data_IF_890671346844
#
_entry.id   IF_890671346844
#
_cell.length_a   1.000
_cell.length_b   1.000
_cell.length_c   1.000
_cell.angle_alpha   90.00
_cell.angle_beta   90.00
_cell.angle_gamma   90.00
#
_symmetry.space_group_name_H-M   'P 1'
#
loop_
_entity.id
_entity.type
_entity.pdbx_description
1 polymer ?
#
# COMPACT_ATOMS: atom_id res chain seq x y z
N UNK A 1 -14.99 40.02 47.28
CA UNK A 1 -14.15 39.49 46.87
C UNK A 1 -15.14 37.94 46.48
N UNK A 2 -15.76 37.82 45.37
CA UNK A 2 -16.55 36.52 44.99
C UNK A 2 -15.39 35.46 44.12
N UNK A 3 -15.97 34.45 44.25
CA UNK A 3 -14.68 33.76 43.37
C UNK A 3 -14.48 33.90 42.47
N UNK A 4 -13.98 33.43 41.09
CA UNK A 4 -14.15 33.53 39.75
C UNK A 4 -14.86 32.45 39.24
N UNK A 5 -16.15 33.17 38.54
CA UNK A 5 -16.95 31.80 38.06
C UNK A 5 -16.02 31.38 36.39
N UNK A 6 -15.55 29.62 36.47
CA UNK A 6 -15.13 29.26 35.47
C UNK A 6 -16.08 28.95 34.52
N UNK A 7 -16.35 29.67 33.69
CA UNK A 7 -16.84 29.35 32.47
C UNK A 7 -16.17 28.73 31.63
N UNK A 8 -16.69 27.39 31.94
CA UNK A 8 -16.30 26.63 30.48
C UNK A 8 -16.82 27.07 29.24
N UNK A 9 -15.61 27.09 28.78
CA UNK A 9 -16.31 27.05 27.13
C UNK A 9 -17.81 26.11 26.70
N UNK A 10 -18.67 26.98 26.28
CA UNK A 10 -19.50 25.96 26.05
C UNK A 10 -18.95 25.52 24.22
N UNK A 11 -19.09 24.72 24.21
CA UNK A 11 -18.35 23.97 23.01
C UNK A 11 -19.84 23.94 21.99
N UNK A 12 -19.84 24.56 21.39
CA UNK A 12 -21.09 24.89 20.37
C UNK A 12 -21.22 23.84 19.66
N UNK A 13 -21.58 22.55 19.76
CA UNK A 13 -22.29 21.04 19.44
C UNK A 13 -22.24 21.05 17.55
N UNK A 14 -22.22 22.40 17.19
CA UNK A 14 -22.80 22.61 15.79
C UNK A 14 -21.36 22.52 15.06
N UNK A 15 -20.25 23.46 15.75
CA UNK A 15 -18.98 23.46 15.55
C UNK A 15 -18.05 22.24 15.15
N UNK A 16 -18.68 20.91 16.13
CA UNK A 16 -17.29 19.86 16.13
C UNK A 16 -18.51 19.07 15.34
N UNK A 17 -19.49 18.90 15.04
CA UNK A 17 -20.45 18.52 13.79
C UNK A 17 -19.72 18.33 12.17
N UNK A 18 -19.38 19.65 12.41
CA UNK A 18 -19.31 20.34 10.83
C UNK A 18 -17.60 19.75 10.45
N UNK A 19 -16.87 19.95 11.58
CA UNK A 19 -15.21 19.12 12.05
C UNK A 19 -15.39 17.80 11.65
N UNK A 20 -15.92 16.91 12.20
CA UNK A 20 -16.45 15.35 11.96
C UNK A 20 -17.09 15.35 10.82
N UNK A 21 -17.62 16.45 10.09
CA UNK A 21 -18.30 15.94 8.72
C UNK A 21 -17.27 15.90 7.50
N UNK A 22 -16.17 17.09 7.40
CA UNK A 22 -15.19 17.15 7.13
C UNK A 22 -14.29 16.11 6.61
N UNK A 23 -14.06 15.53 8.43
CA UNK A 23 -12.62 14.91 8.39
C UNK A 23 -13.53 13.42 7.81
N UNK A 24 -14.24 12.92 7.97
CA UNK A 24 -15.31 12.11 7.15
C UNK A 24 -15.13 12.02 5.69
N UNK A 25 -15.25 13.60 5.50
CA UNK A 25 -15.48 13.68 4.14
C UNK A 25 -14.21 13.03 3.21
N UNK A 26 -13.13 13.96 4.48
CA UNK A 26 -11.83 13.84 3.76
C UNK A 26 -11.44 12.40 3.63
N UNK A 27 -11.52 11.63 4.41
CA UNK A 27 -11.12 10.33 4.91
C UNK A 27 -11.95 9.26 3.95
N UNK A 28 -12.88 9.85 3.47
CA UNK A 28 -13.77 9.06 2.75
C UNK A 28 -13.08 8.92 1.24
N UNK A 29 -13.17 10.27 0.91
CA UNK A 29 -12.77 10.42 -0.26
C UNK A 29 -10.52 9.83 -0.51
N UNK A 30 -10.39 9.89 0.46
CA UNK A 30 -9.04 9.24 0.56
C UNK A 30 -9.01 8.14 0.12
N UNK A 31 -9.80 7.76 1.02
CA UNK A 31 -10.21 6.17 0.58
C UNK A 31 -10.42 5.76 -0.61
N UNK A 32 -11.58 6.57 -1.11
CA UNK A 32 -11.97 6.36 -2.87
C UNK A 32 -11.10 6.32 -3.82
N UNK A 33 -10.14 7.14 -3.84
CA UNK A 33 -8.81 7.72 -4.64
C UNK A 33 -7.92 6.27 -4.43
N UNK A 34 -7.69 5.51 -3.16
CA UNK A 34 -7.37 4.64 -3.02
C UNK A 34 -7.56 3.13 -3.47
N UNK A 35 -8.95 3.35 -3.78
CA UNK A 35 -9.40 1.79 -4.30
C UNK A 35 -9.85 2.25 -5.97
N UNK A 36 -10.32 3.37 -6.30
CA UNK A 36 -9.58 3.63 -7.62
C UNK A 36 -8.43 2.98 -8.38
N UNK A 37 -7.29 3.82 -7.70
CA UNK A 37 -5.82 3.21 -8.11
C UNK A 37 -5.33 2.19 -7.67
N UNK A 38 -6.06 1.70 -6.94
CA UNK A 38 -5.55 0.03 -6.63
C UNK A 38 -6.18 -0.64 -7.30
N UNK A 39 -7.74 -0.25 -8.09
CA UNK A 39 -8.32 -1.09 -9.13
C UNK A 39 -7.56 -1.33 -10.49
N UNK A 40 -6.91 -0.03 -11.15
CA UNK A 40 -6.19 0.20 -11.74
C UNK A 40 -4.42 0.06 -12.41
N UNK A 41 -4.71 -0.46 -10.79
CA UNK A 41 -3.01 -0.90 -10.66
C UNK A 41 -3.07 -2.69 -10.57
N UNK A 42 -4.09 -3.29 -10.36
CA UNK A 42 -4.55 -4.76 -10.16
C UNK A 42 -4.77 -5.14 -11.40
N UNK A 43 -5.79 -3.86 -12.33
CA UNK A 43 -5.91 -4.62 -13.51
C UNK A 43 -4.46 -4.37 -14.73
N UNK A 44 -3.86 -3.31 -14.02
CA UNK A 44 -2.56 -3.48 -15.09
C UNK A 44 -1.69 -3.89 -15.23
N UNK A 45 -1.71 -4.18 -13.99
CA UNK A 45 -0.49 -5.41 -13.51
C UNK A 45 -0.28 -6.62 -14.08
N UNK A 46 -1.70 -6.88 -13.75
CA UNK A 46 -2.70 -8.24 -14.23
C UNK A 46 -2.66 -8.53 -16.03
N UNK A 47 -2.68 -8.07 -16.57
CA UNK A 47 -2.49 -7.43 -17.88
C UNK A 47 -1.27 -7.32 -18.30
N UNK A 48 -0.53 -6.89 -17.69
CA UNK A 48 1.22 -6.79 -18.15
C UNK A 48 1.78 -7.45 -18.04
N UNK A 49 1.65 -8.52 -16.50
CA UNK A 49 2.37 -9.30 -16.16
C UNK A 49 2.04 -10.36 -16.73
N UNK A 50 0.72 -10.59 -17.62
CA UNK A 50 -0.02 -11.86 -17.42
C UNK A 50 0.22 -12.18 -18.97
N UNK A 51 0.12 -11.15 -19.81
CA UNK A 51 0.89 -10.95 -21.44
C UNK A 51 2.27 -11.37 -21.65
N UNK A 52 3.18 -10.42 -20.26
CA UNK A 52 4.52 -10.82 -20.69
C UNK A 52 5.00 -12.43 -20.19
N UNK A 53 4.09 -13.39 -19.17
CA UNK A 53 4.26 -14.65 -18.75
C UNK A 53 4.08 -15.54 -19.93
N UNK A 54 2.80 -15.21 -20.57
CA UNK A 54 2.27 -16.00 -21.42
C UNK A 54 3.26 -15.98 -22.97
N UNK A 55 3.59 -14.45 -23.28
CA UNK A 55 4.60 -14.38 -24.61
C UNK A 55 5.97 -14.88 -23.85
N UNK A 56 6.55 -15.24 -23.43
CA UNK A 56 7.51 -15.74 -22.66
C UNK A 56 7.57 -17.48 -22.78
N UNK A 57 6.50 -18.17 -22.47
CA UNK A 57 6.02 -19.34 -22.48
C UNK A 57 5.64 -19.43 -23.80
N UNK A 58 5.20 -18.94 -24.82
CA UNK A 58 5.35 -18.69 -26.57
C UNK A 58 6.31 -18.74 -27.11
N UNK A 59 7.17 -17.69 -26.43
CA UNK A 59 8.62 -17.86 -27.12
C UNK A 59 9.31 -18.67 -26.93
N UNK A 60 9.58 -19.25 -25.63
CA UNK A 60 10.24 -20.78 -25.09
C UNK A 60 10.64 -21.32 -26.28
N UNK A 61 10.14 -21.90 -27.10
CA UNK A 61 10.47 -22.79 -28.23
C UNK A 61 11.06 -22.12 -29.38
N UNK A 62 11.48 -20.71 -29.56
CA UNK A 62 12.45 -20.37 -30.15
C UNK A 62 14.10 -19.78 -29.19
N UNK A 63 13.79 -20.66 -28.10
CA UNK A 63 15.40 -21.06 -27.25
C UNK A 63 16.02 -19.76 -26.52
N UNK A 64 16.07 -18.61 -27.14
CA UNK A 64 17.11 -17.76 -26.46
C UNK A 64 15.87 -15.91 -26.19
N UNK A 65 15.08 -16.14 -27.30
CA UNK A 65 13.84 -14.79 -27.06
C UNK A 65 13.44 -14.90 -26.22
N UNK A 66 12.68 -16.07 -25.52
CA UNK A 66 11.60 -16.65 -24.12
C UNK A 66 12.57 -16.39 -23.12
N UNK A 67 13.76 -16.87 -22.79
CA UNK A 67 14.79 -16.16 -22.08
C UNK A 67 14.88 -15.22 -21.57
N UNK A 68 15.15 -14.09 -22.68
CA UNK A 68 15.51 -13.12 -22.95
C UNK A 68 14.46 -11.98 -22.35
N UNK A 69 13.30 -12.40 -22.34
CA UNK A 69 12.31 -11.92 -22.29
C UNK A 69 11.59 -12.08 -20.33
N UNK A 70 11.74 -13.58 -20.12
CA UNK A 70 11.15 -13.58 -18.97
C UNK A 70 12.90 -13.28 -17.94
N UNK A 71 13.67 -12.81 -17.94
CA UNK A 71 14.86 -11.61 -17.58
C UNK A 71 13.99 -10.55 -16.97
N UNK A 72 13.08 -10.06 -18.18
CA UNK A 72 12.53 -8.56 -17.72
C UNK A 72 11.04 -8.38 -17.06
N UNK A 73 10.70 -9.78 -16.81
CA UNK A 73 9.65 -9.96 -16.07
C UNK A 73 9.36 -9.45 -14.77
N UNK A 74 10.33 -9.95 -14.12
CA UNK A 74 10.67 -9.44 -12.40
C UNK A 74 11.23 -8.03 -12.34
N UNK A 75 11.84 -7.35 -13.42
CA UNK A 75 11.79 -5.55 -13.80
C UNK A 75 10.57 -5.30 -13.52
N UNK A 76 9.86 -5.68 -14.58
CA UNK A 76 8.58 -4.87 -14.37
C UNK A 76 7.34 -5.37 -13.20
N UNK A 77 7.74 -6.39 -12.33
CA UNK A 77 7.12 -6.38 -11.34
C UNK A 77 7.83 -6.05 -9.97
N UNK A 78 9.06 -5.80 -10.29
CA UNK A 78 9.77 -4.42 -9.07
C UNK A 78 9.04 -3.28 -9.41
N UNK A 79 9.11 -2.32 -10.18
CA UNK A 79 8.05 -1.24 -10.37
C UNK A 79 6.40 -1.32 -10.06
N UNK A 80 6.08 -2.82 -10.30
CA UNK A 80 4.58 -2.65 -9.50
C UNK A 80 4.50 -2.90 -8.00
N UNK A 81 5.92 -3.26 -7.68
CA UNK A 81 5.72 -3.59 -6.36
C UNK A 81 6.18 -2.19 -5.38
N UNK A 82 7.25 -1.36 -6.23
CA UNK A 82 7.18 -0.23 -5.50
C UNK A 82 5.87 0.97 -5.68
N UNK A 83 5.06 0.87 -6.85
CA UNK A 83 3.80 1.79 -6.93
C UNK A 83 2.64 0.91 -5.78
N UNK A 84 2.63 -0.40 -6.01
CA UNK A 84 2.06 -0.72 -4.94
C UNK A 84 2.29 -0.33 -2.98
N UNK A 85 3.55 -0.35 -3.13
CA UNK A 85 4.42 0.28 -1.85
C UNK A 85 3.86 1.57 -1.88
N UNK A 86 4.01 2.42 -2.47
CA UNK A 86 3.61 3.56 -2.61
C UNK A 86 2.24 4.06 -2.42
N UNK A 87 1.04 2.71 -2.53
CA UNK A 87 -0.05 3.51 -2.94
C UNK A 87 -1.12 3.07 -1.42
N UNK A 88 -0.72 1.89 -1.02
CA UNK A 88 -0.32 1.41 0.72
C UNK A 88 -0.47 2.68 1.54
N UNK A 89 1.05 3.24 1.87
CA UNK A 89 1.32 4.34 2.31
C UNK A 89 0.52 5.44 2.21
N UNK A 90 0.36 5.69 0.93
CA UNK A 90 -0.96 7.03 0.49
C UNK A 90 -2.32 6.82 1.53
N UNK A 91 -2.45 5.43 1.98
CA UNK A 91 -3.78 5.24 3.00
C UNK A 91 -2.73 5.16 4.68
N UNK A 92 -2.28 4.62 4.56
CA UNK A 92 -1.39 4.06 5.79
C UNK A 92 -1.10 5.55 6.46
N UNK A 93 -0.99 5.55 7.66
CA UNK A 93 -0.04 6.23 9.25
C UNK A 93 1.15 6.44 9.11
N UNK A 94 1.52 7.15 8.74
CA UNK A 94 3.24 7.47 9.39
C UNK A 94 4.11 6.45 9.73
N UNK A 95 2.85 5.67 10.94
CA UNK A 95 3.86 5.05 11.71
C UNK A 95 4.32 3.30 11.07
N UNK A 96 3.61 3.46 9.92
CA UNK A 96 3.08 1.96 9.24
C UNK A 96 3.62 2.01 8.01
N UNK A 97 4.36 3.05 7.65
CA UNK A 97 5.09 3.29 6.11
C UNK A 97 5.98 2.04 5.69
N UNK A 98 5.74 1.62 5.10
CA UNK A 98 6.57 0.47 4.29
C UNK A 98 7.95 1.21 3.87
N UNK A 99 8.78 0.75 3.60
CA UNK A 99 10.13 1.35 3.13
C UNK A 99 10.65 1.06 1.91
N UNK A 100 10.63 1.90 0.75
CA UNK A 100 10.87 1.13 -0.87
C UNK A 100 12.08 1.27 -1.33
N UNK A 101 13.39 2.63 -0.59
CA UNK A 101 14.97 2.67 -0.77
C UNK A 101 15.76 1.65 0.51
N UNK A 102 16.82 1.12 -0.23
CA UNK A 102 17.77 1.26 1.07
C UNK A 102 18.04 2.46 2.07
N UNK A 103 17.60 1.92 3.31
CA UNK A 103 17.66 2.82 4.64
C UNK A 103 19.13 3.45 4.42
N UNK A 104 18.79 4.31 3.63
CA UNK A 104 19.58 5.83 3.53
C UNK A 104 19.48 7.02 4.53
N UNK A 105 17.96 7.11 5.23
CA UNK A 105 17.61 8.06 6.16
C UNK A 105 17.70 7.22 7.61
N UNK A 106 18.29 8.19 8.15
CA UNK A 106 18.69 7.76 9.41
C UNK A 106 17.51 6.93 10.67
N UNK A 107 18.39 5.95 11.17
CA UNK A 107 17.89 4.85 12.33
C UNK A 107 17.27 6.04 13.22
N UNK A 108 17.11 7.25 13.84
CA UNK A 108 17.04 8.15 14.80
C UNK A 108 15.49 7.85 14.76
N UNK A 109 14.66 8.13 13.86
CA UNK A 109 12.87 8.22 14.35
C UNK A 109 12.11 7.28 14.37
N UNK A 110 13.04 5.76 14.08
CA UNK A 110 12.37 4.10 14.55
C UNK A 110 12.44 3.81 15.97
N UNK A 111 13.65 3.97 16.54
CA UNK A 111 13.76 4.13 17.90
C UNK A 111 12.88 4.99 18.99
N UNK A 112 12.20 6.21 18.38
CA UNK A 112 11.58 7.28 18.92
C UNK A 112 9.81 6.08 19.66
N UNK A 113 9.38 5.22 18.42
CA UNK A 113 8.50 4.52 19.17
C UNK A 113 8.05 3.25 19.56
N UNK A 114 9.37 2.74 20.19
CA UNK A 114 9.59 1.62 20.62
C UNK A 114 9.58 -0.10 19.48
N UNK A 115 9.53 0.33 18.13
CA UNK A 115 9.33 -0.65 17.01
C UNK A 115 10.29 -1.38 16.61
N UNK A 116 10.85 -2.58 17.30
CA UNK A 116 11.60 -3.39 17.12
C UNK A 116 12.28 -3.83 15.69
N UNK A 117 11.49 -4.13 14.52
CA UNK A 117 11.34 -4.03 13.40
C UNK A 117 10.70 -2.85 12.39
N UNK A 118 11.69 -2.83 11.22
CA UNK A 118 10.89 -2.12 10.20
C UNK A 118 10.32 -2.91 8.47
N UNK A 119 9.38 -2.30 8.02
CA UNK A 119 9.03 -3.36 6.69
C UNK A 119 9.39 -2.73 5.64
N UNK A 120 10.26 -3.74 5.00
CA UNK A 120 10.54 -3.21 4.02
C UNK A 120 10.96 -3.83 2.65
N UNK A 121 10.55 -3.57 1.29
CA UNK A 121 10.39 -3.85 0.01
C UNK A 121 11.66 -4.72 -0.14
N UNK A 122 11.33 -6.10 -0.73
CA UNK A 122 12.37 -7.02 -1.04
C UNK A 122 13.29 -6.65 -2.04
N UNK A 123 14.94 -6.43 -1.95
CA UNK A 123 15.87 -5.17 -2.71
C UNK A 123 16.25 -6.24 -3.67
N UNK A 124 15.60 -7.80 -3.78
CA UNK A 124 15.54 -8.86 -4.93
C UNK A 124 14.82 -8.82 -5.71
N UNK A 125 13.54 -8.05 -5.93
CA UNK A 125 12.69 -8.13 -6.82
C UNK A 125 13.00 -8.41 -8.45
N UNK A 126 14.23 -7.57 -8.85
CA UNK A 126 14.49 -7.56 -9.96
C UNK A 126 15.35 -8.49 -10.35
N UNK A 127 15.43 -9.23 -9.76
CA UNK A 127 16.47 -10.68 -10.02
C UNK A 127 15.50 -12.21 -10.29
N UNK A 128 15.68 -12.90 -10.87
CA UNK A 128 15.13 -13.89 -10.61
C UNK A 128 15.32 -15.07 -9.75
N UNK A 129 14.08 -14.80 -8.71
CA UNK A 129 14.31 -15.23 -7.06
C UNK A 129 13.27 -15.73 -6.60
N UNK A 130 13.03 -16.69 -5.55
CA UNK A 130 11.67 -17.27 -4.91
C UNK A 130 10.94 -15.78 -4.72
N UNK A 131 11.89 -14.92 -4.29
CA UNK A 131 10.76 -13.91 -3.59
C UNK A 131 9.88 -12.88 -5.21
N UNK A 132 10.82 -12.89 -6.36
CA UNK A 132 10.11 -12.44 -7.29
C UNK A 132 9.51 -13.15 -7.93
N UNK A 133 9.43 -14.74 -8.03
CA UNK A 133 8.27 -15.49 -8.58
C UNK A 133 6.73 -15.29 -7.72
N UNK A 134 6.84 -15.10 -6.25
CA UNK A 134 6.15 -14.78 -5.27
C UNK A 134 5.11 -13.84 -6.10
N UNK A 135 6.59 -12.70 -6.14
CA UNK A 135 5.42 -11.30 -5.98
C UNK A 135 5.16 -11.24 -7.80
N UNK A 136 5.59 -11.94 -8.68
CA UNK A 136 4.67 -12.61 -9.76
C UNK A 136 3.59 -13.14 -9.75
N UNK A 137 3.61 -14.24 -9.09
CA UNK A 137 2.09 -14.43 -8.45
C UNK A 137 1.23 -14.00 -7.73
N UNK A 138 1.81 -12.68 -6.98
CA UNK A 138 0.85 -11.67 -6.46
C UNK A 138 0.04 -11.06 -7.19
N UNK A 139 0.50 -10.47 -8.37
CA UNK A 139 0.32 -9.79 -9.55
C UNK A 139 -0.72 -10.37 -10.27
N UNK A 140 -0.55 -11.61 -10.79
CA UNK A 140 -1.18 -12.04 -11.60
C UNK A 140 -2.33 -13.31 -11.06
N UNK A 141 -2.17 -12.66 -9.32
CA UNK A 141 -3.63 -13.39 -8.89
C UNK A 141 -4.44 -12.47 -7.53
N UNK A 142 -3.78 -12.40 -6.66
CA UNK A 142 -4.40 -11.85 -5.32
C UNK A 142 -4.34 -10.21 -5.48
N UNK A 143 -3.54 -9.29 -6.16
CA UNK A 143 -3.40 -8.00 -6.55
C UNK A 143 -4.74 -7.69 -7.51
N UNK A 144 -4.91 -8.55 -8.65
CA UNK A 144 -6.27 -8.84 -9.85
C UNK A 144 -7.31 -8.66 -8.84
N UNK A 145 -7.40 -9.51 -8.11
CA UNK A 145 -8.88 -10.32 -6.74
C UNK A 145 -8.76 -8.91 -5.85
N UNK A 146 -7.73 -8.22 -5.22
CA UNK A 146 -8.23 -7.04 -4.14
C UNK A 146 -8.45 -5.83 -5.00
N UNK A 147 -7.94 -5.79 -6.54
CA UNK A 147 -8.38 -4.65 -7.32
C UNK A 147 -9.53 -4.59 -7.83
N UNK A 148 -10.15 -5.68 -8.12
CA UNK A 148 -11.26 -6.25 -8.44
C UNK A 148 -12.33 -6.12 -7.54
N UNK A 149 -12.25 -6.59 -6.11
CA UNK A 149 -13.26 -6.14 -4.82
C UNK A 149 -13.11 -4.94 -4.77
N UNK A 150 -11.83 -4.24 -4.65
CA UNK A 150 -11.86 -2.42 -4.75
C UNK A 150 -12.64 -1.89 -5.37
N UNK A 151 -13.21 -2.13 -7.20
CA UNK A 151 -13.98 -1.77 -8.25
C UNK A 151 -15.44 -2.08 -7.27
N UNK A 152 -15.17 -2.95 -6.91
CA UNK A 152 -17.02 -3.78 -6.73
C UNK A 152 -17.41 -2.87 -5.52
N UNK A 153 -16.32 -2.59 -4.73
CA UNK A 153 -16.86 -1.89 -3.46
C UNK A 153 -17.47 -0.56 -3.65
N UNK A 154 -16.27 0.33 -4.21
CA UNK A 154 -17.15 1.58 -5.05
C UNK A 154 -17.96 1.59 -6.08
N UNK A 155 -18.33 0.59 -6.71
CA UNK A 155 -19.60 0.29 -7.63
C UNK A 155 -20.63 0.42 -6.55
N UNK A 156 -20.78 -0.69 -5.47
CA UNK A 156 -21.71 -0.93 -4.36
C UNK A 156 -21.99 0.48 -3.79
N UNK A 157 -21.07 1.27 -3.62
CA UNK A 157 -21.61 2.39 -2.85
C UNK A 157 -21.48 3.51 -3.47
N UNK A 158 -21.20 4.01 -4.37
CA UNK A 158 -21.26 5.13 -5.32
C UNK A 158 -22.09 5.00 -6.86
N UNK A 159 -22.91 3.71 -6.92
CA UNK A 159 -23.68 3.61 -8.19
C UNK A 159 -25.23 4.40 -8.08
N UNK A 160 -25.81 4.75 -7.45
CA UNK A 160 -26.70 5.17 -7.21
C UNK A 160 -26.76 6.60 -6.70
N UNK A 161 -25.75 7.49 -6.20
CA UNK A 161 -25.27 8.87 -6.16
C UNK A 161 -24.88 9.01 -7.34
N UNK A 162 -24.05 8.36 -7.92
CA UNK A 162 -22.99 8.63 -9.51
C UNK A 162 -24.11 8.28 -10.54
N UNK A 163 -25.06 7.40 -10.50
CA UNK A 163 -25.89 7.17 -11.32
C UNK A 163 -27.35 8.56 -11.32
N UNK A 164 -27.71 8.68 -10.04
CA UNK A 164 -28.55 9.93 -10.21
C UNK A 164 -27.97 11.45 -10.88
N UNK A 165 -26.65 11.90 -10.58
CA UNK A 165 -25.62 12.98 -11.11
C UNK A 165 -25.86 12.38 -12.71
N UNK A 166 -25.23 11.32 -13.66
CA UNK A 166 -25.31 11.33 -14.24
C UNK A 166 -26.39 11.16 -15.12
N UNK A 167 -27.24 11.02 -14.74
CA UNK A 167 -28.85 11.12 -15.93
C UNK A 167 -29.46 12.59 -15.63
N UNK A 168 -28.85 13.53 -14.68
CA UNK A 168 -29.42 14.69 -14.16
C UNK A 168 -30.86 14.40 -13.27
N UNK A 169 -31.11 12.89 -13.02
CA UNK A 169 -32.48 12.66 -12.40
C UNK A 169 -32.56 11.37 -11.69
N UNK A 170 -33.34 11.18 -10.90
CA UNK A 170 -33.01 9.91 -10.13
C UNK A 170 -33.64 8.67 -10.58
N UNK A 171 -34.56 8.99 -11.81
CA UNK A 171 -35.26 7.58 -12.52
C UNK A 171 -36.50 7.72 -12.16
N UNK A 172 -37.46 6.88 -12.96
CA UNK A 172 -38.43 6.50 -13.23
C UNK A 172 -39.16 6.01 -11.41
N UNK A 173 -38.11 5.53 -11.23
CA UNK A 173 -38.63 4.21 -10.14
C UNK A 173 -38.08 5.26 -8.70
N UNK A 174 -38.30 6.27 -8.74
CA UNK A 174 -37.87 7.42 -7.51
C UNK A 174 -38.82 8.94 -7.95
N UNK A 175 -39.93 8.41 -8.35
CA UNK A 175 -40.26 10.17 -8.49
C UNK A 175 -41.09 10.36 -7.25
N UNK A 176 -41.36 11.27 -7.46
CA UNK A 176 -41.71 12.12 -6.19
C UNK A 176 -41.20 12.05 -4.43
N UNK A 177 -41.67 12.65 -3.60
CA UNK A 177 -41.00 12.73 -2.30
C UNK A 177 -41.16 11.80 -1.83
N UNK A 178 -41.82 10.30 -1.92
CA UNK A 178 -41.49 8.82 -1.30
C UNK A 178 -40.36 8.72 -2.22
N UNK A 179 -40.15 8.52 -3.52
CA UNK A 179 -38.93 8.06 -4.20
C UNK A 179 -37.94 8.74 -3.68
N UNK A 180 -37.83 10.24 -3.41
CA UNK A 180 -36.60 11.13 -3.24
C UNK A 180 -36.37 10.11 -1.91
N UNK A 181 -37.07 9.95 -0.55
CA UNK A 181 -37.12 9.57 0.75
C UNK A 181 -35.95 7.85 0.60
N UNK A 182 -37.01 7.08 -0.52
CA UNK A 182 -36.19 5.83 -0.85
C UNK A 182 -34.93 5.87 -1.43
N UNK A 183 -34.49 6.80 -2.05
CA UNK A 183 -33.22 6.86 -2.80
C UNK A 183 -32.00 7.51 -1.89
N UNK A 184 -32.63 8.51 -0.73
CA UNK A 184 -31.97 9.08 0.37
C UNK A 184 -31.36 7.56 1.21
N UNK A 185 -32.45 7.53 1.37
CA UNK A 185 -32.90 6.13 2.52
C UNK A 185 -31.50 4.61 2.18
N UNK A 186 -31.75 4.56 0.77
CA UNK A 186 -30.88 3.62 0.05
C UNK A 186 -29.72 3.97 -0.02
N UNK A 187 -29.09 4.93 -0.72
CA UNK A 187 -27.87 5.88 -1.04
C UNK A 187 -27.08 5.96 0.39
N UNK A 188 -27.84 6.33 1.26
CA UNK A 188 -26.87 6.33 2.97
C UNK A 188 -26.64 4.93 3.13
N UNK A 189 -27.79 4.23 3.25
CA UNK A 189 -27.05 2.50 3.71
C UNK A 189 -26.28 2.24 3.03
N UNK A 190 -26.26 2.63 1.65
CA UNK A 190 -25.25 2.11 0.90
C UNK A 190 -23.43 2.18 1.56
N UNK A 191 -23.69 3.57 1.42
CA UNK A 191 -22.34 4.75 2.05
C UNK A 191 -22.08 4.11 3.75
N UNK A 192 -22.87 3.54 4.16
CA UNK A 192 -22.70 3.20 5.99
C UNK A 192 -22.24 1.95 5.40
N UNK A 193 -22.66 0.79 4.68
CA UNK A 193 -22.02 -0.09 4.49
C UNK A 193 -20.18 -0.30 3.72
N UNK A 194 -20.21 0.60 2.79
CA UNK A 194 -19.20 1.00 2.00
C UNK A 194 -18.21 1.68 2.33
N UNK A 195 -17.93 2.12 3.64
CA UNK A 195 -17.03 2.76 4.03
C UNK A 195 -16.44 2.10 4.89
N UNK A 196 -17.27 1.21 5.70
CA UNK A 196 -16.25 -0.09 6.66
C UNK A 196 -15.61 -0.79 5.34
N UNK A 197 -16.21 -1.27 4.29
CA UNK A 197 -15.68 -2.08 3.41
C UNK A 197 -14.59 -1.49 2.83
N UNK A 198 -14.75 -0.54 2.55
CA UNK A 198 -12.85 0.18 2.11
C UNK A 198 -12.20 0.22 2.81
N UNK A 199 -12.31 0.79 4.02
CA UNK A 199 -11.30 0.36 5.22
C UNK A 199 -10.77 -0.81 5.45
N UNK A 200 -11.84 -1.83 5.05
CA UNK A 200 -11.15 -3.33 5.69
C UNK A 200 -10.44 -3.53 4.09
N UNK A 201 -10.71 -3.62 2.65
CA UNK A 201 -9.81 -3.46 1.57
C UNK A 201 -9.13 -2.57 1.68
N UNK A 202 -8.57 -1.20 2.21
CA UNK A 202 -7.68 -0.78 2.47
C UNK A 202 -6.53 -1.90 3.01
N UNK A 203 -6.89 -1.96 4.25
CA UNK A 203 -6.00 -3.37 5.24
C UNK A 203 -5.68 -4.48 4.73
N UNK A 204 -6.57 -5.11 3.95
CA UNK A 204 -6.09 -6.14 2.92
C UNK A 204 -5.54 -6.06 1.88
N UNK A 205 -5.18 -4.88 1.46
CA UNK A 205 -4.18 -4.74 -0.02
C UNK A 205 -2.99 -4.34 1.16
N UNK A 206 -2.96 -3.37 2.43
CA UNK A 206 -1.64 -3.20 3.01
C UNK A 206 -1.49 -5.06 3.44
N UNK A 207 -2.02 -5.96 3.65
CA UNK A 207 -1.19 -6.94 4.63
C UNK A 207 -1.23 -8.09 3.19
N UNK A 208 -1.43 -8.14 1.84
CA UNK A 208 -1.48 -8.96 1.04
C UNK A 208 0.02 -8.21 0.75
N UNK A 209 0.15 -6.96 0.40
CA UNK A 209 1.28 -6.38 -0.10
C UNK A 209 2.92 -6.54 0.84
N UNK A 210 2.85 -6.49 2.27
CA UNK A 210 3.25 -6.72 3.40
C UNK A 210 3.91 -8.42 2.73
N UNK A 211 2.81 -9.03 3.15
CA UNK A 211 3.19 -10.64 2.44
C UNK A 211 3.63 -11.14 1.48
N UNK A 212 3.51 -10.43 0.35
CA UNK A 212 3.94 -11.19 -0.81
C UNK A 212 5.19 -10.29 -1.29
N UNK A 213 5.24 -9.11 -0.93
CA UNK A 213 6.41 -8.02 -1.80
C UNK A 213 7.51 -7.53 -0.19
N UNK A 214 7.19 -7.49 0.64
CA UNK A 214 8.09 -6.97 1.79
C UNK A 214 9.06 -8.43 2.49
N UNK A 215 9.47 -7.82 3.43
CA UNK A 215 10.92 -8.55 4.47
C UNK A 215 10.50 -7.51 5.83
N UNK A 216 10.47 -7.99 6.82
CA UNK A 216 10.89 -7.71 8.18
C UNK A 216 12.36 -7.51 8.15
N UNK A 217 13.12 -6.13 8.41
CA UNK A 217 13.95 -6.02 9.09
C UNK A 217 14.47 -5.47 10.15
N UNK A 218 14.94 -6.52 10.72
CA UNK A 218 15.32 -5.80 12.08
C UNK A 218 16.27 -4.89 12.24
N UNK A 219 16.98 -3.56 12.58
CA UNK A 219 18.00 -3.03 12.57
C UNK A 219 18.85 -3.23 13.57
N UNK A 220 20.18 -4.09 13.18
CA UNK A 220 20.69 -4.41 14.34
C UNK A 220 21.90 -3.15 14.76
N UNK A 221 21.73 -2.84 15.82
CA UNK A 221 21.97 -1.83 16.45
C UNK A 221 23.83 -1.86 16.11
N UNK A 222 23.99 -0.66 15.94
CA UNK A 222 25.29 -0.24 15.85
C UNK A 222 25.98 0.10 16.94
N UNK A 223 25.96 -0.45 17.80
CA UNK A 223 26.76 -0.39 18.94
C UNK A 223 27.88 -0.80 19.06
N UNK A 224 28.97 -0.41 19.16
CA UNK A 224 30.52 -0.59 18.63
C UNK A 224 30.75 -1.57 17.88
N UNK A 225 31.07 -0.71 16.92
CA UNK A 225 32.51 -1.20 16.23
C UNK A 225 33.76 0.04 16.31
N UNK A 226 33.57 1.38 16.09
CA UNK A 226 34.68 2.45 16.62
C UNK A 226 35.83 2.54 17.26
N UNK A 227 36.04 1.54 18.46
CA UNK A 227 37.17 2.05 19.28
C UNK A 227 37.72 0.28 19.44
N UNK A 228 38.56 -0.13 18.35
CA UNK A 228 39.20 -0.91 18.64
C UNK A 228 40.14 -1.20 17.28
N UNK A 229 41.16 -0.42 16.82
CA UNK A 229 41.53 -0.50 15.44
C UNK A 229 42.79 0.73 15.34
N UNK A 230 42.97 1.42 16.53
CA UNK A 230 43.95 1.89 16.58
C UNK A 230 44.85 2.07 17.80
N UNK A 231 45.55 0.83 18.20
CA UNK A 231 46.96 0.61 18.80
C UNK A 231 47.16 -0.47 18.33
N UNK A 232 48.70 -0.46 18.39
CA UNK A 232 49.52 -2.06 17.79
C UNK A 232 49.94 -1.94 16.35
N UNK A 233 50.40 -0.91 15.36
CA UNK A 233 50.97 -1.23 14.36
C UNK A 233 52.55 -1.90 14.77
N UNK A 234 53.45 -2.13 13.82
CA UNK A 234 54.77 -1.98 13.46
C UNK A 234 55.31 -3.29 14.58
N UNK A 235 55.44 -4.53 13.82
CA UNK A 235 57.06 -5.34 13.54
C UNK A 235 56.62 -6.58 13.07
N UNK A 236 57.10 -6.83 12.04
CA UNK A 236 57.88 -6.88 11.04
C UNK A 236 58.29 -8.00 10.08
N UNK A 237 58.54 -7.85 8.81
CA UNK A 237 58.93 -8.76 7.73
C UNK A 237 59.78 -10.13 8.23
N UNK A 238 59.76 -11.14 8.10
CA UNK A 238 60.47 -12.14 7.28
C UNK A 238 59.80 -13.27 6.80
N UNK A 239 60.44 -13.92 6.01
CA UNK A 239 60.02 -14.88 4.48
C UNK A 239 60.27 -16.13 4.87
N UNK A 240 59.88 -17.05 3.95
CA UNK A 240 60.00 -17.99 3.55
C UNK A 240 60.27 -19.75 4.16
N UNK A 241 59.90 -20.47 2.97
CA UNK A 241 60.30 -21.64 2.55
C UNK A 241 59.28 -23.32 4.31
N UNK A 242 58.70 -23.91 2.85
CA UNK A 242 58.55 -25.41 2.57
C UNK A 242 59.89 -26.28 3.49
N UNK A 243 59.06 -27.09 3.21
CA UNK A 243 60.07 -28.69 4.16
C UNK A 243 60.22 -28.95 4.83
N UNK A 244 59.50 -29.88 5.95
CA UNK A 244 60.01 -31.36 5.92
C UNK A 244 58.91 -31.75 6.45
#
# INVERSE_FOLDING_TARGET
>A
MGPPSHRCPLVTIDEDAEGLAHALLRVTVKLMVFHWVNSLLGVTAFTVVGCATLLCLALTPLCCLGVVLFRFVPCIVAVFAELDVGLVNFVSLPEEHISVRKLQDSPANAHACGETSVERLKPALSKLSPSALRATLYFLSVKALVGALSSLVLSIAFSLPVGAITRGNLGDNFHGVIGLLVFLLATILLLMIGIPLMQYGARLSRTATVYFCCERYTPVPHGHHHEHSTMYGATGLHTANLDV
#
